data_IF_887099899852
#
_entry.id   IF_887099899852
#
_cell.length_a   1.000
_cell.length_b   1.000
_cell.length_c   1.000
_cell.angle_alpha   90.00
_cell.angle_beta   90.00
_cell.angle_gamma   90.00
#
_symmetry.space_group_name_H-M   'P 1'
#
loop_
_entity.id
_entity.type
_entity.pdbx_description
1 polymer ?
#
# COMPACT_ATOMS: atom_id res chain seq x y z
N UNK A 1 -11.17 22.63 4.50
CA UNK A 1 -10.40 21.23 4.79
C UNK A 1 -8.57 21.26 5.44
N UNK A 2 -8.80 20.37 5.94
CA UNK A 2 -7.50 20.19 6.90
C UNK A 2 -6.09 19.34 6.05
N UNK A 3 -5.23 20.25 6.00
CA UNK A 3 -4.05 19.34 5.94
C UNK A 3 -3.84 18.61 7.46
N UNK A 4 -3.13 17.43 7.23
CA UNK A 4 -3.24 16.14 8.35
C UNK A 4 -1.55 16.22 8.55
N UNK A 5 -0.95 15.96 9.57
CA UNK A 5 0.55 15.90 9.84
C UNK A 5 0.84 14.61 8.98
N UNK A 6 2.33 14.85 8.79
CA UNK A 6 2.86 13.65 8.69
C UNK A 6 2.95 12.34 9.44
N UNK A 7 3.06 12.69 10.68
CA UNK A 7 2.61 11.42 11.63
C UNK A 7 1.55 10.47 11.72
N UNK A 8 0.31 11.66 11.56
CA UNK A 8 -1.05 11.46 10.99
C UNK A 8 -1.55 10.29 9.71
N UNK A 9 -0.73 10.71 8.76
CA UNK A 9 -0.69 10.49 7.36
C UNK A 9 0.04 8.95 7.52
N UNK A 10 1.17 8.55 8.15
CA UNK A 10 1.81 7.55 8.19
C UNK A 10 0.80 6.65 9.27
N UNK A 11 0.12 6.86 10.61
CA UNK A 11 -0.49 5.99 11.03
C UNK A 11 -1.64 5.71 9.79
N UNK A 12 -2.32 6.71 9.33
CA UNK A 12 -3.11 6.47 8.51
C UNK A 12 -2.52 5.00 7.25
N UNK A 13 -1.43 5.42 6.99
CA UNK A 13 -0.66 4.24 6.10
C UNK A 13 -1.15 3.08 6.72
N UNK A 14 -0.39 3.05 7.71
CA UNK A 14 -0.04 1.99 8.74
C UNK A 14 -1.14 1.17 9.34
N UNK A 15 -2.40 2.05 9.32
CA UNK A 15 -3.90 1.23 9.39
C UNK A 15 -4.70 0.10 8.15
N UNK A 16 -4.32 1.41 7.77
CA UNK A 16 -5.08 0.60 5.90
C UNK A 16 -3.76 -0.72 5.68
N UNK A 17 -2.83 -0.69 5.52
CA UNK A 17 -1.82 -1.57 5.35
C UNK A 17 -2.40 -3.03 6.12
N UNK A 18 -1.94 -2.22 7.46
CA UNK A 18 -2.45 -3.63 8.63
C UNK A 18 -4.06 -4.55 8.20
N UNK A 19 -5.19 -3.62 7.54
CA UNK A 19 -6.67 -4.11 7.46
C UNK A 19 -6.28 -4.63 6.17
N UNK A 20 -5.55 -4.11 5.31
CA UNK A 20 -5.45 -4.88 4.17
C UNK A 20 -5.11 -6.59 4.54
N UNK A 21 -3.68 -6.49 4.65
CA UNK A 21 -3.33 -7.81 5.42
C UNK A 21 -3.62 -8.47 6.25
N UNK A 22 -4.61 -8.07 6.70
CA UNK A 22 -5.40 -8.89 7.49
C UNK A 22 -7.01 -9.58 6.63
N UNK A 23 -7.63 -8.82 5.77
CA UNK A 23 -8.74 -8.79 4.99
C UNK A 23 -8.35 -9.71 3.36
N UNK A 24 -7.40 -9.73 2.98
CA UNK A 24 -6.83 -10.16 2.00
C UNK A 24 -5.60 -10.72 1.71
N UNK A 25 -5.52 -11.98 1.29
CA UNK A 25 -4.19 -12.65 1.82
C UNK A 25 -3.84 -13.00 0.24
N UNK A 26 -2.38 -12.47 0.21
CA UNK A 26 -1.76 -12.77 -1.06
C UNK A 26 -1.57 -14.26 -1.47
N UNK A 27 -2.49 -14.44 -2.92
CA UNK A 27 -1.98 -15.89 -3.09
C UNK A 27 -0.89 -16.31 -3.49
N UNK A 28 -0.57 -15.05 -4.60
CA UNK A 28 0.89 -15.84 -4.78
C UNK A 28 2.40 -15.64 -4.07
N UNK A 29 1.69 -15.42 -2.70
CA UNK A 29 2.87 -15.51 -2.24
C UNK A 29 2.92 -16.75 -0.87
N UNK A 30 3.97 -17.24 -0.92
CA UNK A 30 4.09 -18.96 -0.01
C UNK A 30 3.05 -18.93 1.10
N UNK A 31 2.41 -17.89 2.33
CA UNK A 31 1.69 -18.42 3.20
C UNK A 31 0.17 -18.52 2.62
N UNK A 32 0.22 -17.47 1.76
CA UNK A 32 -1.08 -17.47 1.04
C UNK A 32 -1.44 -18.37 0.24
N UNK A 33 -0.56 -19.73 -0.53
CA UNK A 33 -0.46 -20.38 -1.16
C UNK A 33 -0.89 -21.46 -0.52
N UNK A 34 0.02 -21.54 0.78
CA UNK A 34 -0.31 -23.29 1.57
C UNK A 34 -2.06 -22.70 1.75
N UNK A 35 -2.27 -21.42 2.19
CA UNK A 35 -3.30 -21.28 3.38
C UNK A 35 -4.51 -21.67 1.79
N UNK A 36 -4.30 -21.35 0.67
CA UNK A 36 -5.80 -21.62 -0.33
C UNK A 36 -5.18 -22.37 -1.60
N UNK A 37 -4.42 -23.03 -1.34
CA UNK A 37 -3.50 -24.09 -1.90
C UNK A 37 -4.62 -24.69 -3.20
N UNK A 38 -5.42 -25.05 -3.23
CA UNK A 38 -6.40 -26.09 -3.88
C UNK A 38 -7.40 -25.11 -4.51
N UNK A 39 -7.75 -23.70 -4.00
CA UNK A 39 -8.29 -22.50 -5.00
C UNK A 39 -7.55 -21.84 -5.59
N UNK A 40 -5.94 -21.70 -5.70
CA UNK A 40 -5.06 -21.32 -6.28
C UNK A 40 -4.79 -21.79 -7.57
N UNK A 41 -4.42 -23.34 -7.14
CA UNK A 41 -4.65 -24.18 -8.46
C UNK A 41 -5.68 -24.69 -9.18
N UNK A 42 -6.86 -23.77 -8.65
CA UNK A 42 -8.12 -24.00 -10.04
C UNK A 42 -8.21 -23.05 -10.06
N UNK A 43 -7.08 -22.06 -10.41
CA UNK A 43 -7.14 -20.72 -10.77
C UNK A 43 -8.35 -19.72 -10.52
N UNK A 44 -8.80 -19.89 -8.86
CA UNK A 44 -10.10 -19.05 -8.29
C UNK A 44 -9.85 -17.58 -8.52
N UNK A 45 -8.88 -17.09 -8.26
CA UNK A 45 -8.74 -15.44 -8.41
C UNK A 45 -8.56 -14.91 -10.14
N UNK A 46 -8.80 -15.08 -11.17
CA UNK A 46 -9.21 -15.74 -12.37
C UNK A 46 -10.18 -16.37 -13.13
N UNK A 47 -10.82 -17.21 -12.32
CA UNK A 47 -12.24 -17.94 -12.80
C UNK A 47 -13.38 -17.49 -12.09
N UNK A 48 -12.71 -16.70 -11.18
CA UNK A 48 -13.76 -16.34 -10.13
C UNK A 48 -14.10 -14.76 -9.47
N UNK A 49 -12.84 -14.83 -9.21
CA UNK A 49 -12.60 -13.10 -8.03
C UNK A 49 -12.37 -12.19 -9.49
N UNK A 50 -11.94 -11.98 -10.55
CA UNK A 50 -11.79 -11.18 -11.33
C UNK A 50 -13.09 -10.98 -12.40
N UNK A 51 -13.61 -11.69 -12.99
CA UNK A 51 -14.59 -12.11 -13.79
C UNK A 51 -16.00 -11.34 -12.34
N UNK A 52 -16.13 -11.55 -11.59
CA UNK A 52 -16.82 -10.57 -10.98
C UNK A 52 -16.69 -9.39 -10.37
N UNK A 53 -15.17 -9.02 -10.61
CA UNK A 53 -15.01 -7.67 -10.59
C UNK A 53 -15.42 -6.78 -11.80
N UNK A 54 -15.24 -7.50 -13.16
CA UNK A 54 -15.18 -7.50 -14.48
C UNK A 54 -16.81 -7.01 -14.47
N UNK A 55 -17.41 -7.41 -13.89
CA UNK A 55 -19.18 -7.50 -13.84
C UNK A 55 -19.33 -6.16 -13.05
N UNK A 56 -18.53 -5.36 -12.36
CA UNK A 56 -18.84 -3.87 -11.80
C UNK A 56 -18.62 -2.65 -12.90
N UNK A 57 -19.30 -1.70 -12.54
CA UNK A 57 -18.98 -0.50 -13.35
C UNK A 57 -17.32 0.27 -12.86
N UNK A 58 -16.93 0.77 -13.48
CA UNK A 58 -15.32 0.83 -13.16
C UNK A 58 -15.39 1.91 -12.43
N UNK A 59 -16.20 2.69 -11.73
CA UNK A 59 -16.37 3.12 -10.72
C UNK A 59 -16.83 3.17 -9.32
N UNK A 60 -17.17 1.66 -9.52
CA UNK A 60 -18.35 1.10 -8.08
C UNK A 60 -17.10 0.55 -7.37
N UNK A 61 -15.80 1.82 -6.94
CA UNK A 61 -15.03 1.40 -6.07
C UNK A 61 -15.19 0.72 -5.09
N UNK A 62 -16.41 0.72 -3.80
CA UNK A 62 -16.92 0.50 -2.90
C UNK A 62 -17.12 -1.04 -2.88
N UNK A 63 -18.21 -1.38 -3.81
CA UNK A 63 -18.62 -3.04 -4.45
C UNK A 63 -17.74 -3.59 -5.16
N UNK A 64 -16.45 -2.94 -5.84
CA UNK A 64 -15.09 -3.66 -6.01
C UNK A 64 -14.35 -4.51 -4.53
N UNK A 65 -14.43 -3.06 -3.78
CA UNK A 65 -13.59 -3.66 -2.39
C UNK A 65 -14.57 -4.49 -1.47
N UNK A 66 -15.83 -4.30 -1.65
CA UNK A 66 -16.35 -5.34 -1.01
C UNK A 66 -16.57 -6.88 -1.54
N UNK A 67 -16.01 -6.95 -2.86
CA UNK A 67 -15.94 -8.19 -3.82
C UNK A 67 -14.79 -8.73 -3.07
N UNK A 68 -13.75 -8.00 -3.58
CA UNK A 68 -12.16 -8.25 -2.79
C UNK A 68 -12.14 -9.04 -0.86
N UNK A 69 -12.43 -8.00 -0.32
CA UNK A 69 -13.06 -8.37 0.95
C UNK A 69 -13.82 -9.59 1.05
N UNK A 70 -14.29 -9.85 0.00
CA UNK A 70 -15.23 -11.44 0.18
C UNK A 70 -14.67 -12.64 -0.51
N UNK A 71 -13.83 -12.28 -1.24
CA UNK A 71 -12.82 -13.34 -1.67
C UNK A 71 -12.11 -13.89 -0.26
N UNK A 72 -11.46 -12.46 0.36
CA UNK A 72 -10.54 -13.08 1.42
C UNK A 72 -8.50 -13.56 0.73
N UNK A 73 -8.85 -13.47 -0.69
CA UNK A 73 -7.48 -14.08 -1.00
C UNK A 73 -7.52 -13.09 -2.40
N UNK A 74 -6.35 -12.34 -3.10
CA UNK A 74 -5.88 -11.78 -3.82
C UNK A 74 -4.29 -11.76 -4.31
N UNK A 75 -4.39 -11.29 -5.51
CA UNK A 75 -2.95 -11.05 -5.93
C UNK A 75 -2.41 -9.16 -5.52
N UNK A 76 -1.44 -8.82 -6.21
CA UNK A 76 -0.94 -7.45 -6.12
C UNK A 76 -1.98 -6.70 -6.39
N UNK A 77 -2.86 -6.47 -7.30
CA UNK A 77 -3.55 -5.75 -7.89
C UNK A 77 -4.74 -5.94 -7.27
N UNK A 78 -5.07 -6.95 -6.83
CA UNK A 78 -6.54 -7.08 -6.01
C UNK A 78 -6.19 -6.26 -3.92
N UNK A 79 -5.35 -6.76 -3.72
CA UNK A 79 -4.58 -6.25 -2.83
C UNK A 79 -4.73 -4.38 -2.57
N UNK A 80 -3.38 -3.95 -3.83
CA UNK A 80 -3.22 -2.69 -4.08
C UNK A 80 -4.73 -2.08 -4.47
N UNK A 81 -5.42 -2.13 -5.30
CA UNK A 81 -6.98 -1.63 -4.90
C UNK A 81 -8.20 -1.86 -3.53
N UNK A 82 -7.72 -2.57 -2.93
CA UNK A 82 -8.24 -2.84 -1.63
C UNK A 82 -7.77 -1.38 -0.51
N UNK A 83 -6.10 -1.68 -0.28
CA UNK A 83 -5.61 -0.75 0.18
C UNK A 83 -6.29 0.71 -0.47
N UNK A 84 -6.12 0.97 -1.67
CA UNK A 84 -7.00 1.79 -2.29
C UNK A 84 -8.00 3.05 -1.26
N UNK A 85 -9.18 2.05 -1.77
CA UNK A 85 -10.24 2.06 -0.97
C UNK A 85 -9.91 2.30 0.43
N UNK A 86 -9.20 1.53 1.07
CA UNK A 86 -9.33 1.85 2.81
C UNK A 86 -8.77 2.93 3.03
N UNK A 87 -7.69 3.22 2.69
CA UNK A 87 -7.11 5.01 2.24
C UNK A 87 -7.80 5.92 2.15
N UNK A 88 -8.43 5.89 0.79
CA UNK A 88 -9.38 7.08 0.67
C UNK A 88 -10.23 7.08 1.82
N UNK A 89 -11.01 6.24 2.04
CA UNK A 89 -12.23 6.02 3.06
C UNK A 89 -11.43 6.99 4.22
N UNK A 90 -10.28 6.11 4.66
CA UNK A 90 -10.00 7.32 6.06
C UNK A 90 -9.02 8.64 6.02
N UNK A 91 -8.74 8.92 5.06
CA UNK A 91 -7.97 9.86 4.85
C UNK A 91 -9.49 10.67 4.45
N UNK A 92 -10.85 10.82 3.86
CA UNK A 92 -11.59 11.78 3.66
C UNK A 92 -12.35 11.59 5.58
N UNK A 93 -12.48 10.72 6.08
CA UNK A 93 -12.54 10.60 7.84
C UNK A 93 -11.78 11.58 8.26
N UNK A 94 -10.72 11.49 7.89
CA UNK A 94 -9.39 12.50 8.16
C UNK A 94 -9.55 14.41 7.98
N UNK A 95 -10.49 14.26 7.22
CA UNK A 95 -10.89 15.85 6.44
C UNK A 95 -10.41 16.49 5.81
N UNK A 96 -9.14 15.56 4.95
CA UNK A 96 -8.12 15.58 3.98
C UNK A 96 -8.38 15.20 2.56
N UNK A 97 -7.45 16.22 2.13
CA UNK A 97 -7.58 15.70 0.32
C UNK A 97 -6.43 14.85 0.07
N UNK A 98 -6.36 14.29 -0.69
CA UNK A 98 -5.31 12.81 -1.56
C UNK A 98 -5.96 12.72 -2.63
N UNK A 99 -4.49 12.46 -3.70
CA UNK A 99 -5.23 11.62 -4.77
C UNK A 99 -4.40 10.60 -4.26
N UNK A 100 -4.81 9.11 -4.78
CA UNK A 100 -4.31 7.74 -4.22
C UNK A 100 -4.11 7.40 -6.25
N UNK A 101 -3.03 6.93 -6.82
CA UNK A 101 -3.23 6.11 -7.78
C UNK A 101 -2.77 4.51 -7.97
N UNK A 102 -3.67 3.75 -8.23
CA UNK A 102 -3.25 2.57 -8.44
C UNK A 102 -2.21 2.48 -10.08
N UNK A 103 -1.10 1.98 -9.24
CA UNK A 103 -0.14 1.41 -10.48
C UNK A 103 0.55 0.73 -10.46
N UNK A 104 1.09 0.36 -11.69
CA UNK A 104 1.34 -0.30 -12.11
C UNK A 104 3.29 -0.63 -12.72
N UNK A 105 3.92 -0.99 -12.33
CA UNK A 105 5.39 -0.72 -12.40
C UNK A 105 5.29 -1.34 -14.16
N UNK A 106 6.75 -0.54 -14.48
CA UNK A 106 7.18 -0.83 -15.95
C UNK A 106 8.34 -1.86 -16.00
N UNK A 107 8.69 -1.94 -14.86
CA UNK A 107 10.45 -3.03 -14.25
C UNK A 107 10.00 -4.37 -13.89
N UNK A 108 8.82 -4.09 -12.96
CA UNK A 108 8.69 -5.36 -11.86
C UNK A 108 6.60 -5.96 -12.60
N UNK A 109 6.81 -6.73 -12.45
CA UNK A 109 5.45 -7.04 -12.69
C UNK A 109 4.58 -7.00 -11.04
N UNK A 110 4.18 -5.93 -10.71
CA UNK A 110 4.05 -5.43 -9.49
C UNK A 110 2.41 -4.35 -9.56
N UNK A 111 1.61 -4.14 -8.79
CA UNK A 111 0.78 -3.33 -8.86
C UNK A 111 0.60 -2.87 -7.36
N UNK A 112 0.76 -1.29 -7.39
CA UNK A 112 0.85 -0.89 -5.30
C UNK A 112 0.37 0.44 -5.66
N UNK A 113 0.01 1.10 -4.90
CA UNK A 113 -0.04 2.62 -5.01
C UNK A 113 0.82 4.07 -4.80
N UNK A 114 0.47 4.62 -5.41
CA UNK A 114 1.30 5.99 -5.26
C UNK A 114 0.18 7.16 -4.55
N UNK A 115 0.43 7.64 -3.48
CA UNK A 115 -0.25 8.83 -2.69
C UNK A 115 0.27 10.11 -3.33
N UNK A 116 -0.82 10.94 -3.40
CA UNK A 116 -0.56 12.49 -3.55
C UNK A 116 -0.90 13.24 -2.45
N UNK A 117 -0.52 13.74 -1.54
CA UNK A 117 -1.19 14.58 -0.36
C UNK A 117 -0.28 15.91 -0.31
N UNK A 118 -1.10 17.14 0.06
CA UNK A 118 -0.23 18.16 1.04
C UNK A 118 -0.45 17.89 2.74
N UNK A 119 1.09 18.37 2.91
CA UNK A 119 0.75 17.41 4.31
C UNK A 119 0.94 19.33 5.47
N UNK A 120 0.55 19.16 6.32
CA UNK A 120 0.99 19.93 6.96
C UNK A 120 2.34 20.62 7.31
N UNK A 121 2.64 21.72 7.12
CA UNK A 121 3.81 22.13 6.96
C UNK A 121 5.03 21.79 5.94
N UNK A 122 4.43 21.37 4.96
CA UNK A 122 5.12 21.03 3.75
C UNK A 122 5.06 22.21 2.80
N UNK A 123 5.96 22.79 1.96
CA UNK A 123 5.73 23.75 1.01
C UNK A 123 4.62 23.29 -0.30
N UNK A 124 4.88 21.94 -0.64
CA UNK A 124 4.42 21.35 -1.90
C UNK A 124 3.40 19.95 -1.85
N UNK A 125 2.47 19.36 -1.96
CA UNK A 125 2.32 17.82 -2.11
C UNK A 125 3.58 17.15 -2.16
N UNK A 126 3.55 15.89 -1.24
CA UNK A 126 4.59 15.27 -0.98
C UNK A 126 3.51 13.93 -1.99
N UNK A 127 4.76 12.96 -2.67
CA UNK A 127 4.01 11.67 -2.91
C UNK A 127 4.56 10.75 -2.56
N UNK A 128 4.15 9.97 -2.26
CA UNK A 128 4.46 8.13 -1.45
C UNK A 128 4.51 7.04 -2.20
N UNK A 129 5.09 6.22 -1.98
CA UNK A 129 5.01 4.69 -2.09
C UNK A 129 3.99 4.39 -1.20
N UNK A 130 2.71 3.27 -1.08
CA UNK A 130 2.27 2.94 -0.12
C UNK A 130 2.01 1.50 -0.83
N UNK A 131 2.24 0.63 -0.19
CA UNK A 131 1.85 -0.83 -0.32
C UNK A 131 1.40 -1.95 0.78
N UNK A 132 0.84 -2.60 0.38
CA UNK A 132 0.39 -3.87 1.57
C UNK A 132 0.66 -5.32 1.09
N UNK A 133 1.04 -5.70 0.42
CA UNK A 133 1.82 -6.76 -0.55
C UNK A 133 3.16 -7.14 -0.34
N UNK A 134 3.96 -5.90 -0.36
CA UNK A 134 5.82 -5.92 0.35
C UNK A 134 5.24 -4.92 1.15
N UNK A 135 4.95 -4.97 2.16
CA UNK A 135 4.65 -3.44 3.14
C UNK A 135 5.63 -2.48 3.55
N UNK A 136 5.38 -1.12 2.93
CA UNK A 136 6.32 -0.39 3.33
C UNK A 136 5.42 1.29 2.52
N UNK A 137 6.10 2.49 3.68
CA UNK A 137 5.47 3.59 3.30
C UNK A 137 6.88 4.52 3.34
N UNK A 138 7.31 4.69 1.88
CA UNK A 138 7.91 5.53 1.15
C UNK A 138 7.98 6.67 0.53
N UNK A 139 8.24 7.96 1.00
CA UNK A 139 8.01 9.08 0.34
C UNK A 139 9.19 9.73 -1.01
N UNK A 140 8.57 9.55 -2.36
CA UNK A 140 9.23 9.47 -3.09
C UNK A 140 9.20 10.74 -3.84
N UNK A 141 8.79 12.11 -2.95
CA UNK A 141 8.76 12.95 -3.42
C UNK A 141 9.54 13.54 -4.67
N UNK A 142 9.59 14.38 -5.97
CA UNK A 142 10.20 15.11 -6.57
C UNK A 142 11.32 16.47 -6.24
N UNK A 143 12.44 15.97 -5.94
CA UNK A 143 13.41 17.39 -5.26
C UNK A 143 13.63 17.83 -5.82
N UNK A 144 13.76 19.24 -5.75
CA UNK A 144 14.15 20.74 -6.77
C UNK A 144 14.99 20.41 -7.80
N UNK A 145 16.28 19.36 -7.82
CA UNK A 145 16.80 19.23 -8.45
C UNK A 145 16.26 18.12 -9.64
N UNK A 146 15.38 17.86 -9.77
CA UNK A 146 14.46 16.79 -10.45
C UNK A 146 14.17 15.32 -9.67
N UNK A 147 15.32 15.15 -8.90
CA UNK A 147 15.87 13.33 -8.50
C UNK A 147 15.00 13.37 -7.92
N UNK A 148 14.31 11.97 -7.54
CA UNK A 148 13.22 11.63 -6.42
C UNK A 148 14.05 11.25 -5.26
N UNK A 149 13.40 11.39 -4.35
CA UNK A 149 13.61 10.64 -2.60
C UNK A 149 13.59 9.94 -3.04
N UNK A 150 14.93 8.88 -1.74
CA UNK A 150 14.60 7.56 -1.38
C UNK A 150 14.50 6.46 -2.94
N UNK A 151 15.23 6.88 -3.49
CA UNK A 151 15.08 6.46 -5.18
C UNK A 151 15.76 4.93 -4.29
N UNK A 152 17.03 5.15 -4.01
CA UNK A 152 17.81 3.99 -3.55
C UNK A 152 17.01 2.74 -3.07
N UNK A 153 15.65 3.41 -2.20
CA UNK A 153 14.64 1.72 -1.81
C UNK A 153 13.89 1.71 -3.14
N UNK A 154 13.59 1.84 -3.94
CA UNK A 154 12.31 1.58 -4.60
C UNK A 154 12.91 0.35 -5.23
N UNK A 155 11.86 -0.66 -4.95
CA UNK A 155 12.11 -2.05 -5.74
C UNK A 155 11.40 -1.97 -7.08
N UNK A 156 10.59 -1.16 -7.31
CA UNK A 156 9.95 -1.76 -8.14
C UNK A 156 9.59 -0.44 -9.26
N UNK A 157 11.20 0.03 -9.37
CA UNK A 157 11.63 1.05 -10.47
C UNK A 157 10.48 2.02 -10.49
N UNK A 158 11.36 3.06 -11.08
CA UNK A 158 10.70 4.60 -11.02
C UNK A 158 9.30 4.80 -12.17
N UNK A 159 9.32 4.01 -12.93
CA UNK A 159 8.75 4.06 -14.20
C UNK A 159 7.20 3.31 -13.98
N UNK A 160 5.94 4.25 -13.89
CA UNK A 160 4.53 3.53 -13.95
C UNK A 160 3.61 3.88 -14.72
N UNK A 161 3.13 2.72 -15.11
CA UNK A 161 1.88 3.12 -15.99
C UNK A 161 0.53 3.01 -15.05
N UNK A 162 -0.03 4.77 -14.84
CA UNK A 162 -1.33 4.71 -14.18
C UNK A 162 -2.42 3.65 -14.62
N UNK A 163 -3.00 2.73 -13.99
CA UNK A 163 -4.13 1.79 -14.02
C UNK A 163 -5.61 3.28 -13.39
N UNK A 164 -5.18 3.40 -12.50
CA UNK A 164 -6.79 3.93 -12.02
C UNK A 164 -6.31 5.35 -11.13
N UNK A 165 -6.89 6.21 -10.57
CA UNK A 165 -7.05 6.82 -9.12
C UNK A 165 -8.20 6.80 -8.36
N UNK A 166 -8.41 7.44 -7.55
CA UNK A 166 -9.49 7.64 -6.32
C UNK A 166 -8.58 9.00 -5.61
N UNK A 167 -10.04 9.93 -5.65
CA UNK A 167 -9.90 10.71 -4.84
C UNK A 167 -10.84 11.00 -3.84
N UNK A 168 -10.21 11.50 -2.89
CA UNK A 168 -11.17 12.15 -1.52
C UNK A 168 -12.15 12.93 -1.65
N UNK A 169 -11.78 14.00 -2.75
CA UNK A 169 -13.59 14.85 -2.86
C UNK A 169 -14.49 14.19 -3.82
N UNK A 170 -14.52 13.21 -4.08
CA UNK A 170 -14.86 12.30 -5.19
C UNK A 170 -15.70 11.28 -4.50
N UNK A 171 -15.43 10.51 -3.00
CA UNK A 171 -15.17 9.48 -2.34
C UNK A 171 -16.86 9.42 -1.98
N UNK A 172 -17.35 7.98 -2.62
CA UNK A 172 -19.02 7.86 -2.18
C UNK A 172 -18.89 6.63 -1.52
N UNK A 173 -19.01 6.56 -0.11
CA UNK A 173 -19.58 5.33 0.85
C UNK A 173 -20.75 4.72 -0.10
N UNK A 174 -20.33 2.71 0.40
CA UNK A 174 -21.50 2.06 -0.20
C UNK A 174 -22.31 2.58 0.79
N UNK A 175 -23.76 3.00 -0.15
CA UNK A 175 -24.95 3.08 0.24
C UNK A 175 -25.26 1.51 0.41
N UNK A 176 -26.00 0.87 1.92
CA UNK A 176 -26.29 -0.53 2.08
C UNK A 176 -27.32 -1.51 0.94
N UNK A 177 -27.67 -0.40 -0.07
CA UNK A 177 -28.69 -0.97 -1.42
C UNK A 177 -27.92 -1.95 -2.26
N UNK A 178 -26.51 -1.72 -2.25
CA UNK A 178 -25.86 -2.74 -3.29
C UNK A 178 -26.08 -4.07 -3.09
N UNK A 179 -26.43 -4.42 -3.87
CA UNK A 179 -26.46 -6.43 -3.46
C UNK A 179 -24.89 -6.46 -3.97
N UNK A 180 -23.80 -7.37 -3.05
CA UNK A 180 -22.12 -7.56 -3.26
C UNK A 180 -22.98 -9.20 -4.35
N UNK A 181 -22.34 -9.41 -5.54
CA UNK A 181 -22.29 -10.62 -5.78
C UNK A 181 -22.10 -11.92 -4.96
N UNK A 182 -23.07 -12.80 -5.09
CA UNK A 182 -22.53 -14.09 -4.90
C UNK A 182 -20.99 -14.61 -5.00
N UNK A 183 -20.35 -14.31 -4.54
CA UNK A 183 -18.79 -14.85 -4.64
C UNK A 183 -18.57 -15.99 -3.46
N UNK A 184 -18.76 -17.18 -3.38
CA UNK A 184 -18.64 -17.94 -2.44
C UNK A 184 -16.64 -17.75 -2.14
N UNK A 185 -16.46 -17.48 -1.05
CA UNK A 185 -14.86 -17.42 -0.80
C UNK A 185 -14.47 -18.92 -0.48
N UNK A 186 -13.07 -19.05 -1.15
CA UNK A 186 -12.72 -20.12 -0.84
C UNK A 186 -12.30 -21.31 -0.02
N UNK A 187 -12.59 -21.74 0.64
CA UNK A 187 -12.01 -23.12 1.30
C UNK A 187 -10.85 -23.22 1.82
N UNK A 188 -10.29 -22.92 2.75
CA UNK A 188 -8.99 -22.92 3.64
C UNK A 188 -8.61 -24.30 3.29
N UNK A 189 -7.30 -24.68 2.63
CA UNK A 189 -6.96 -26.13 2.72
C UNK A 189 -6.73 -26.42 3.66
N UNK A 190 -6.59 -27.81 4.29
CA UNK A 190 -5.57 -28.31 5.29
C UNK A 190 -4.50 -29.26 4.68
N UNK A 191 -2.93 -29.20 5.08
CA UNK A 191 -1.95 -29.53 4.54
C UNK A 191 -2.35 -31.64 4.81
N UNK A 192 -2.32 -32.13 3.96
CA UNK A 192 -2.45 -33.32 3.78
C UNK A 192 -1.88 -34.46 4.60
N UNK A 193 -0.29 -33.75 5.04
CA UNK A 193 1.08 -34.43 4.99
C UNK A 193 1.78 -33.25 5.36
N UNK A 194 3.28 -34.17 6.15
CA UNK A 194 4.17 -32.46 6.75
C UNK A 194 4.43 -31.86 5.38
N UNK A 195 4.73 -30.55 6.01
CA UNK A 195 4.60 -29.39 4.95
C UNK A 195 6.14 -29.42 4.54
N UNK A 196 6.48 -29.26 2.96
CA UNK A 196 7.58 -29.14 1.99
C UNK A 196 8.09 -27.92 2.41
N UNK A 197 9.65 -27.99 3.03
CA UNK A 197 10.28 -26.83 3.60
C UNK A 197 10.19 -25.72 2.36
N UNK A 198 10.14 -24.74 3.03
CA UNK A 198 9.75 -23.54 1.89
C UNK A 198 11.10 -22.85 0.85
N UNK A 199 12.36 -23.62 1.10
CA UNK A 199 12.90 -22.92 0.51
C UNK A 199 12.47 -24.01 -0.97
N UNK A 200 12.28 -25.47 -0.83
CA UNK A 200 11.76 -26.59 -1.47
C UNK A 200 10.71 -25.93 -2.40
N UNK A 201 9.60 -25.79 -1.85
CA UNK A 201 8.40 -24.84 -2.34
C UNK A 201 8.76 -23.55 -3.28
N UNK A 202 9.59 -23.14 -2.73
CA UNK A 202 9.66 -21.90 -4.02
C UNK A 202 10.51 -22.13 -5.63
N UNK A 203 11.81 -23.31 -4.90
CA UNK A 203 12.21 -23.50 -5.63
C UNK A 203 11.37 -24.17 -7.21
N UNK A 204 10.70 -25.12 -6.40
CA UNK A 204 9.37 -25.71 -7.30
C UNK A 204 8.39 -24.46 -7.65
N UNK A 205 8.25 -23.81 -7.15
CA UNK A 205 7.04 -22.78 -8.07
C UNK A 205 7.63 -21.37 -8.32
N UNK A 206 8.35 -21.06 -9.56
CA UNK A 206 8.74 -19.64 -9.94
C UNK A 206 7.96 -18.68 -9.79
N UNK A 207 6.87 -18.88 -10.09
CA UNK A 207 5.69 -17.75 -9.36
C UNK A 207 5.20 -17.55 -8.53
N UNK A 208 5.68 -18.19 -7.22
CA UNK A 208 5.75 -17.90 -5.61
C UNK A 208 6.63 -17.14 -5.37
N UNK A 209 6.38 -16.31 -4.79
CA UNK A 209 6.97 -14.99 -4.33
C UNK A 209 6.91 -15.10 -2.43
N UNK A 210 8.55 -15.37 -2.00
CA UNK A 210 8.80 -15.00 -0.26
C UNK A 210 7.18 -14.33 0.60
N UNK A 211 7.45 -14.82 1.68
CA UNK A 211 6.01 -13.90 2.28
C UNK A 211 7.19 -12.51 2.72
N UNK A 212 6.43 -11.42 2.33
CA UNK A 212 6.99 -10.16 3.03
C UNK A 212 5.59 -9.80 3.85
N UNK A 213 6.22 -9.85 5.49
CA UNK A 213 5.23 -9.63 6.69
C UNK A 213 5.13 -8.05 6.95
N UNK A 214 4.52 -7.77 7.82
CA UNK A 214 3.78 -6.44 8.61
C UNK A 214 5.07 -6.25 9.55
N UNK A 215 5.39 -7.37 10.33
CA UNK A 215 6.41 -7.53 11.12
C UNK A 215 7.91 -7.21 10.54
N UNK A 216 8.24 -8.02 9.40
CA UNK A 216 9.52 -7.86 8.55
C UNK A 216 9.68 -6.65 7.92
N UNK A 217 8.38 -6.07 7.66
CA UNK A 217 8.69 -4.95 7.24
C UNK A 217 9.22 -3.47 7.97
N UNK A 218 8.33 -3.89 9.50
CA UNK A 218 8.52 -2.89 10.67
C UNK A 218 10.00 -3.10 10.80
N UNK A 219 10.72 -4.01 11.03
CA UNK A 219 12.47 -4.60 10.82
C UNK A 219 12.81 -3.88 10.19
N UNK A 220 12.63 -3.84 8.92
CA UNK A 220 13.21 -2.80 8.01
C UNK A 220 13.21 -1.62 7.94
N UNK A 221 12.21 -1.01 8.82
CA UNK A 221 11.83 0.28 8.69
C UNK A 221 11.13 0.81 7.26
N UNK A 222 10.73 -0.08 6.95
CA UNK A 222 10.14 0.33 5.64
C UNK A 222 8.30 0.74 6.28
N UNK A 223 8.19 0.48 7.56
CA UNK A 223 7.22 0.79 8.00
C UNK A 223 7.65 1.27 9.64
N UNK A 224 7.29 2.61 10.12
CA UNK A 224 7.17 2.86 11.12
C UNK A 224 6.46 3.50 12.18
N UNK A 225 5.92 3.17 13.11
CA UNK A 225 5.01 3.86 14.46
C UNK A 225 5.16 5.30 13.79
N UNK A 226 3.94 6.49 13.99
CA UNK A 226 4.35 7.50 14.44
C UNK A 226 5.02 8.35 15.16
N UNK A 227 5.45 7.91 16.29
CA UNK A 227 6.80 8.50 17.28
C UNK A 227 7.90 8.22 16.70
N UNK A 228 7.98 7.42 15.62
CA UNK A 228 9.63 6.62 15.60
C UNK A 228 9.26 6.73 13.82
N UNK A 229 9.34 7.69 13.30
CA UNK A 229 9.73 8.35 11.59
C UNK A 229 11.13 7.81 11.37
N UNK A 230 11.20 6.59 10.17
CA UNK A 230 12.34 6.33 9.95
C UNK A 230 13.06 7.43 8.54
N UNK A 231 14.07 7.40 8.30
CA UNK A 231 14.68 8.36 7.31
C UNK A 231 13.52 8.22 5.90
N UNK A 232 13.13 7.28 5.66
CA UNK A 232 12.14 7.01 4.14
C UNK A 232 11.44 7.95 4.52
N UNK A 233 10.32 8.33 5.56
CA UNK A 233 9.47 8.91 6.22
C UNK A 233 9.47 10.33 6.65
N UNK A 234 10.63 10.99 7.03
CA UNK A 234 10.92 11.84 7.52
C UNK A 234 10.68 13.21 6.51
N UNK A 235 10.42 14.59 6.58
CA UNK A 235 10.18 15.33 5.92
C UNK A 235 11.69 15.94 5.70
N UNK A 236 11.73 16.45 4.40
CA UNK A 236 13.37 16.77 4.01
C UNK A 236 13.26 18.46 4.40
N UNK A 237 14.64 18.88 4.19
CA UNK A 237 14.62 20.40 4.47
C UNK A 237 14.31 21.40 3.55
N UNK A 238 14.06 20.84 2.71
CA UNK A 238 13.82 22.10 1.63
C UNK A 238 12.30 21.76 0.98
N UNK A 239 11.64 20.54 1.60
CA UNK A 239 10.23 20.79 1.63
C UNK A 239 9.43 21.85 2.88
N UNK A 240 10.10 22.34 3.86
CA UNK A 240 9.77 22.59 5.16
C UNK A 240 8.98 24.01 5.24
N UNK A 241 7.65 23.98 5.31
CA UNK A 241 7.68 25.87 4.82
C UNK A 241 7.67 26.81 5.94
N UNK A 242 8.52 26.20 7.14
CA UNK A 242 9.49 27.06 7.69
C UNK A 242 11.00 26.70 7.89
N UNK A 243 11.91 26.75 7.83
CA UNK A 243 13.32 26.73 7.71
C UNK A 243 13.02 26.53 9.28
N UNK A 244 13.89 25.31 9.48
CA UNK A 244 14.12 25.30 11.13
C UNK A 244 15.31 26.41 11.46
N UNK A 245 14.46 27.42 12.23
CA UNK A 245 15.38 28.38 12.89
C UNK A 245 16.20 27.77 13.97
N UNK A 246 17.57 26.83 13.62
CA UNK A 246 18.20 26.62 14.63
C UNK A 246 19.05 28.05 15.13
N UNK A 247 18.52 27.93 16.40
CA UNK A 247 19.09 28.81 17.19
C UNK A 247 20.72 28.45 17.67
N UNK A 248 21.50 29.54 16.13
CA UNK A 248 22.39 29.78 15.94
C UNK A 248 23.15 30.27 17.65
N UNK A 249 23.83 29.04 18.30
CA UNK A 249 24.42 29.27 19.40
C UNK A 249 25.91 29.27 18.81
N UNK A 250 25.59 30.40 18.60
CA UNK A 250 27.56 31.24 18.62
C UNK A 250 28.35 30.78 19.73
N UNK A 251 29.31 29.70 19.50
CA UNK A 251 30.45 29.15 20.33
C UNK A 251 31.58 29.99 20.07
N UNK A 252 31.93 30.95 20.76
CA UNK A 252 32.62 31.89 20.08
C UNK A 252 34.13 31.29 20.48
N UNK A 253 34.67 30.81 19.24
CA UNK A 253 36.31 30.70 18.84
C UNK A 253 36.95 31.61 19.65
N UNK A 254 37.58 31.09 21.24
CA UNK A 254 38.39 31.65 21.58
C UNK A 254 39.76 31.27 20.96
N UNK A 255 40.28 31.92 19.97
CA UNK A 255 41.80 31.98 20.17
C UNK A 255 42.83 31.98 21.24
N UNK A 256 42.94 31.25 21.65
CA UNK A 256 44.22 30.85 22.22
C UNK A 256 45.62 29.91 21.93
#
# INVERSE_FOLDING_TARGET
MQEITREKFIEICNEAIHKTCQDVVPGNQLSGYIQFHNAIKNDFIDKVLRPALFKTQVDDYALRHAIIKKAGVGNCYERAYYLAVELTRRLTQAGTQAVIFLVASKTVDHVFNRVEIKLQGELKPSLWEVDAWDPRIIDITQRPNKTRKNAEFLKYGEEVNIKRFFSTADFQEITPAQAIPAIKPPEKGRALRSPTPEPDMLAKHDWLYSDQTVKAAYKAHFLCTPAKMHYMQKISLWQKDTPDTGECSSSTFNCM
#
